data_IF_953178548751
#
_entry.id   IF_953178548751
#
_cell.length_a   1.000
_cell.length_b   1.000
_cell.length_c   1.000
_cell.angle_alpha   90.00
_cell.angle_beta   90.00
_cell.angle_gamma   90.00
#
_symmetry.space_group_name_H-M   'P 1'
#
loop_
_entity.id
_entity.type
_entity.pdbx_description
1 polymer ?
#
# COMPACT_ATOMS: atom_id res chain seq x y z
N UNK A 1 11.75 20.99 13.93
CA UNK A 1 11.57 22.09 12.12
C UNK A 1 10.59 21.15 11.08
N UNK A 2 11.00 19.49 11.33
CA UNK A 2 10.47 18.69 9.92
C UNK A 2 9.04 18.50 10.18
N UNK A 3 8.49 18.56 11.32
CA UNK A 3 6.98 17.92 11.87
C UNK A 3 5.89 19.05 11.25
N UNK A 4 6.76 20.47 11.29
CA UNK A 4 5.66 21.54 10.66
C UNK A 4 5.17 21.49 9.63
N UNK A 5 6.49 20.96 8.70
CA UNK A 5 6.42 20.72 7.20
C UNK A 5 5.28 19.87 6.78
N UNK A 6 5.45 18.09 6.89
CA UNK A 6 4.82 17.35 7.14
C UNK A 6 3.43 17.48 6.95
N UNK A 7 3.02 18.23 8.05
CA UNK A 7 1.85 18.44 8.63
C UNK A 7 0.86 19.50 7.96
N UNK A 8 1.99 20.34 7.63
CA UNK A 8 1.25 21.38 6.28
C UNK A 8 1.12 20.32 4.79
N UNK A 9 1.96 19.94 4.40
CA UNK A 9 1.89 18.64 3.05
C UNK A 9 0.86 18.09 3.34
N UNK A 10 0.50 17.29 4.80
CA UNK A 10 -0.53 16.42 4.95
C UNK A 10 -2.18 17.34 4.91
N UNK A 11 -2.40 17.96 5.55
CA UNK A 11 -3.15 19.30 5.67
C UNK A 11 -3.90 19.38 4.20
N UNK A 12 -2.59 20.38 3.49
CA UNK A 12 -2.78 20.44 1.84
C UNK A 12 -3.25 19.17 1.04
N UNK A 13 -2.94 17.95 1.29
CA UNK A 13 -2.77 17.27 0.27
C UNK A 13 -3.76 16.25 0.69
N UNK A 14 -4.23 16.20 2.09
CA UNK A 14 -5.68 15.34 2.32
C UNK A 14 -6.93 15.13 1.35
N UNK A 15 -7.08 14.13 1.37
CA UNK A 15 -8.64 13.89 0.62
C UNK A 15 -9.69 13.70 1.38
N UNK A 16 -10.30 14.39 1.46
CA UNK A 16 -11.30 15.06 2.23
C UNK A 16 -13.03 14.16 2.03
N UNK A 17 -12.87 13.31 0.75
CA UNK A 17 -14.16 12.42 0.33
C UNK A 17 -14.16 11.56 0.97
N UNK A 18 -12.65 10.89 0.72
CA UNK A 18 -12.59 9.68 1.52
C UNK A 18 -12.44 9.72 3.42
N UNK A 19 -13.91 9.72 3.93
CA UNK A 19 -13.63 9.12 5.07
C UNK A 19 -14.35 7.89 5.84
N UNK A 20 -14.39 8.31 7.37
CA UNK A 20 -14.92 6.35 8.17
C UNK A 20 -13.98 5.44 7.62
N UNK A 21 -14.99 4.56 7.88
CA UNK A 21 -14.13 3.04 7.87
C UNK A 21 -14.48 2.25 6.35
N UNK A 22 -16.05 2.48 5.70
CA UNK A 22 -16.09 1.54 4.55
C UNK A 22 -15.57 2.76 3.19
N UNK A 23 -14.82 2.31 2.30
CA UNK A 23 -14.23 2.73 1.24
C UNK A 23 -14.23 1.63 0.47
N UNK A 24 -15.05 1.60 -0.54
CA UNK A 24 -14.62 0.65 -2.01
C UNK A 24 -15.44 1.16 -3.51
N UNK A 25 -15.47 0.43 -4.37
CA UNK A 25 -14.71 1.23 -5.73
C UNK A 25 -15.71 2.70 -6.13
N UNK A 26 -16.98 2.81 -5.74
CA UNK A 26 -17.79 4.24 -6.04
C UNK A 26 -17.09 5.17 -5.87
N UNK A 27 -16.73 5.42 -4.11
CA UNK A 27 -16.16 6.17 -3.64
C UNK A 27 -14.99 7.03 -4.12
N UNK A 28 -13.72 5.90 -4.63
CA UNK A 28 -12.50 6.26 -5.44
C UNK A 28 -12.85 6.50 -6.97
N UNK A 29 -14.25 6.27 -7.72
CA UNK A 29 -14.00 6.43 -9.04
C UNK A 29 -14.02 7.69 -9.44
N UNK A 30 -15.14 8.76 -8.87
CA UNK A 30 -14.60 10.53 -9.34
C UNK A 30 -13.15 10.34 -9.08
N UNK A 31 -12.19 10.32 -8.12
CA UNK A 31 -11.17 10.66 -8.01
C UNK A 31 -10.34 10.17 -8.68
N UNK A 32 -10.21 8.96 -9.53
CA UNK A 32 -9.47 8.41 -10.26
C UNK A 32 -9.65 8.73 -11.51
N UNK A 33 -11.13 9.28 -12.26
CA UNK A 33 -11.59 10.29 -12.87
C UNK A 33 -10.76 11.46 -12.91
N UNK A 34 -10.58 12.40 -11.80
CA UNK A 34 -10.22 13.29 -11.65
C UNK A 34 -8.07 13.04 -11.99
N UNK A 35 -7.55 12.20 -11.68
CA UNK A 35 -6.47 11.92 -11.27
C UNK A 35 -6.45 11.27 -12.95
N UNK A 36 -7.26 11.19 -13.88
CA UNK A 36 -6.52 10.43 -15.00
C UNK A 36 -6.27 11.62 -16.19
N UNK A 37 -6.45 12.57 -15.41
CA UNK A 37 -6.14 13.88 -16.85
C UNK A 37 -4.64 14.63 -15.90
N UNK A 38 -4.01 14.01 -15.13
CA UNK A 38 -2.46 13.69 -14.86
C UNK A 38 -1.92 12.95 -14.39
N UNK A 39 -2.17 11.45 -14.36
CA UNK A 39 -1.30 10.44 -14.30
C UNK A 39 -2.00 9.51 -15.31
N UNK A 40 -1.50 8.03 -15.31
CA UNK A 40 -1.98 7.30 -16.15
C UNK A 40 -2.96 6.25 -15.35
N UNK A 41 -4.21 6.23 -15.55
CA UNK A 41 -5.03 5.77 -14.59
C UNK A 41 -5.95 4.49 -15.75
N UNK A 42 -5.29 3.28 -15.36
CA UNK A 42 -5.71 1.57 -15.99
C UNK A 42 -6.67 0.77 -15.76
N UNK A 43 -8.03 0.27 -16.07
CA UNK A 43 -8.43 -1.14 -15.41
C UNK A 43 -7.46 -1.99 -15.62
N UNK A 44 -7.11 -2.82 -14.89
CA UNK A 44 -6.31 -4.20 -14.78
C UNK A 44 -6.84 -5.03 -14.68
N UNK A 45 -7.72 -5.30 -14.68
CA UNK A 45 -8.80 -6.69 -14.63
C UNK A 45 -10.33 -6.47 -14.11
N UNK A 46 -10.52 -7.52 -13.95
CA UNK A 46 -12.22 -7.10 -12.60
C UNK A 46 -12.00 -8.70 -11.64
N UNK A 47 -12.30 -8.51 -10.22
CA UNK A 47 -12.89 -8.81 -9.36
C UNK A 47 -14.09 -10.30 -9.49
N UNK A 48 -13.89 -11.06 -8.79
CA UNK A 48 -14.86 -12.48 -8.69
C UNK A 48 -16.54 -12.06 -9.52
N UNK A 49 -16.86 -11.09 -8.62
CA UNK A 49 -18.15 -10.45 -9.01
C UNK A 49 -18.46 -9.40 -10.26
N UNK A 50 -17.18 -8.78 -11.17
CA UNK A 50 -16.84 -8.02 -12.02
C UNK A 50 -16.54 -6.91 -12.00
N UNK A 51 -16.18 -6.57 -10.54
CA UNK A 51 -15.72 -5.37 -10.22
C UNK A 51 -14.44 -5.06 -10.58
N UNK A 52 -14.40 -3.89 -11.03
CA UNK A 52 -13.00 -3.07 -11.91
C UNK A 52 -12.05 -2.83 -10.90
N UNK A 53 -10.89 -3.57 -11.16
CA UNK A 53 -9.28 -3.41 -9.92
C UNK A 53 -8.69 -2.13 -11.16
N UNK A 54 -8.54 -0.62 -10.77
CA UNK A 54 -8.07 0.03 -10.91
C UNK A 54 -6.35 0.47 -10.71
N UNK A 55 -5.96 0.80 -11.20
CA UNK A 55 -4.35 0.96 -11.11
C UNK A 55 -3.91 2.61 -11.28
N UNK A 56 -2.86 3.11 -10.94
CA UNK A 56 -2.34 4.56 -11.22
C UNK A 56 -1.04 4.85 -11.55
N UNK A 57 -0.48 5.23 -12.65
CA UNK A 57 0.94 5.04 -12.53
C UNK A 57 1.11 6.34 -13.13
N UNK A 58 2.32 6.87 -12.04
CA UNK A 58 2.95 8.02 -11.78
C UNK A 58 4.44 8.14 -11.83
N UNK A 59 5.01 8.90 -12.64
CA UNK A 59 6.65 9.14 -12.50
C UNK A 59 7.11 8.11 -13.73
N UNK A 60 8.38 8.83 -14.32
CA UNK A 60 8.87 8.31 -15.00
C UNK A 60 10.61 7.46 -14.38
N UNK A 61 10.71 7.95 -13.20
CA UNK A 61 12.37 7.44 -12.51
C UNK A 61 12.33 5.75 -12.79
N UNK A 62 13.61 5.59 -12.93
CA UNK A 62 14.17 3.92 -13.07
C UNK A 62 13.55 3.17 -11.66
N UNK A 63 13.45 3.51 -10.20
CA UNK A 63 13.25 2.56 -9.66
C UNK A 63 11.74 2.52 -9.33
N UNK A 64 11.36 1.26 -9.90
CA UNK A 64 9.77 0.91 -9.66
C UNK A 64 9.57 0.39 -9.04
N UNK A 65 8.39 0.60 -8.38
CA UNK A 65 7.69 0.61 -6.91
C UNK A 65 5.82 0.79 -7.32
N UNK A 66 5.73 -0.68 -7.23
CA UNK A 66 4.28 -0.94 -6.87
C UNK A 66 4.00 -1.31 -5.06
N UNK A 67 2.55 -0.65 -5.40
CA UNK A 67 1.97 -0.74 -3.93
C UNK A 67 0.35 -0.93 -4.29
N UNK A 68 0.31 -1.85 -3.31
CA UNK A 68 -1.69 -2.29 -3.37
C UNK A 68 -2.38 -2.23 -2.04
N UNK A 69 -3.22 -1.69 -1.69
CA UNK A 69 -4.19 -1.92 -0.83
C UNK A 69 -5.71 -2.51 -0.74
N UNK A 70 -5.75 -2.42 0.41
CA UNK A 70 -7.40 -3.48 0.01
C UNK A 70 -7.04 -4.43 -0.08
N UNK A 71 -6.02 -5.66 0.01
CA UNK A 71 -6.37 -6.98 -0.23
C UNK A 71 -7.28 -7.48 0.61
N UNK A 72 -7.11 -7.32 1.86
CA UNK A 72 -8.50 -7.54 2.48
C UNK A 72 -9.09 -6.25 2.48
N UNK A 73 -10.46 -7.01 2.13
CA UNK A 73 -11.34 -5.26 1.27
C UNK A 73 -11.52 -4.35 3.24
N UNK A 74 -11.53 -5.07 4.07
CA UNK A 74 -12.37 -4.07 5.17
C UNK A 74 -11.27 -3.44 5.70
N UNK A 75 -9.79 -3.01 5.01
CA UNK A 75 -8.79 -2.53 5.86
C UNK A 75 -8.90 -1.24 5.03
N UNK A 76 -9.49 -0.27 5.19
CA UNK A 76 -9.30 1.21 3.91
C UNK A 76 -8.39 1.87 4.58
N UNK A 77 -7.75 2.09 5.46
CA UNK A 77 -7.00 3.04 6.16
C UNK A 77 -5.60 3.57 4.70
N UNK A 78 -5.05 2.30 4.28
CA UNK A 78 -3.84 2.73 3.70
C UNK A 78 -4.58 2.64 2.07
N UNK A 79 -5.92 2.81 1.94
CA UNK A 79 -6.75 3.45 0.85
C UNK A 79 -6.22 5.04 0.62
N UNK A 80 -7.16 5.60 2.02
CA UNK A 80 -7.36 7.11 1.94
C UNK A 80 -5.66 7.52 2.31
N UNK A 81 -5.25 6.77 2.63
CA UNK A 81 -3.48 7.37 2.77
C UNK A 81 -2.70 7.67 0.97
N UNK A 82 -2.88 6.35 0.18
CA UNK A 82 -2.54 6.31 -1.13
C UNK A 82 -3.40 7.26 -1.91
N UNK A 83 -4.58 7.97 -1.60
CA UNK A 83 -5.31 9.42 -2.29
C UNK A 83 -4.48 10.74 -1.70
N UNK A 84 -4.06 10.62 -0.20
CA UNK A 84 -2.98 11.67 -0.14
C UNK A 84 -2.17 12.14 -0.66
N UNK A 85 -1.35 10.52 -0.74
CA UNK A 85 -0.07 10.49 -1.52
C UNK A 85 -0.83 11.38 -3.27
N UNK A 86 -1.36 10.32 -3.26
CA UNK A 86 -1.73 10.62 -5.21
C UNK A 86 -2.04 12.50 -5.42
N UNK A 87 -2.68 13.02 -4.08
CA UNK A 87 -2.92 14.94 -4.28
C UNK A 87 -1.45 15.03 -3.96
N UNK A 88 -0.78 14.73 -3.13
CA UNK A 88 0.51 15.34 -2.74
C UNK A 88 1.57 15.09 -4.05
N UNK A 89 1.74 13.97 -4.62
CA UNK A 89 2.27 13.96 -5.91
C UNK A 89 1.54 14.91 -7.25
N UNK A 90 0.54 14.91 -7.31
CA UNK A 90 -0.11 16.24 -8.58
C UNK A 90 -0.35 17.36 -8.01
N UNK A 91 0.64 17.82 -7.11
CA UNK A 91 0.85 19.13 -6.65
C UNK A 91 1.82 20.18 -7.72
N UNK A 92 2.26 19.31 -8.18
CA UNK A 92 3.66 19.45 -9.30
C UNK A 92 4.75 20.72 -8.54
N UNK A 93 5.37 19.98 -7.48
CA UNK A 93 6.63 21.06 -6.38
C UNK A 93 7.86 20.49 -6.69
N UNK A 94 8.66 20.92 -6.82
CA UNK A 94 10.00 20.73 -6.65
C UNK A 94 10.59 19.12 -5.76
N UNK A 95 9.87 19.23 -5.04
CA UNK A 95 10.21 18.04 -3.95
C UNK A 95 9.25 16.49 -4.79
N UNK A 96 8.34 17.00 -5.01
CA UNK A 96 7.60 15.86 -6.06
C UNK A 96 7.98 15.70 -7.37
N UNK A 97 8.66 16.93 -8.09
CA UNK A 97 9.31 16.30 -9.20
C UNK A 97 10.71 15.44 -9.50
N UNK A 98 11.44 15.79 -8.08
CA UNK A 98 12.57 14.74 -7.70
C UNK A 98 12.32 13.65 -7.74
N UNK A 99 10.85 13.39 -6.81
CA UNK A 99 10.79 11.64 -6.69
C UNK A 99 10.22 11.19 -7.39
N UNK A 100 9.40 11.92 -8.94
CA UNK A 100 8.59 11.70 -9.72
C UNK A 100 9.86 10.69 -11.10
N UNK A 101 11.40 11.79 -10.90
CA UNK A 101 12.20 11.37 -11.69
C UNK A 101 13.16 10.45 -11.72
N UNK A 102 13.28 10.44 -10.13
CA UNK A 102 13.49 8.70 -9.56
C UNK A 102 12.90 7.65 -9.44
N UNK A 103 11.84 7.93 -9.30
CA UNK A 103 10.82 6.65 -9.39
C UNK A 103 9.21 6.58 -10.07
N UNK A 104 8.90 5.85 -10.39
CA UNK A 104 7.78 5.55 -11.23
C UNK A 104 7.19 4.41 -10.34
N UNK A 105 6.00 4.54 -9.51
CA UNK A 105 5.29 4.33 -8.60
C UNK A 105 3.74 3.38 -9.92
N UNK A 106 3.30 2.09 -9.40
CA UNK A 106 2.41 1.98 -10.24
C UNK A 106 1.04 1.50 -8.48
N UNK A 107 0.39 1.96 -8.44
CA UNK A 107 -0.99 2.00 -7.30
C UNK A 107 -1.94 1.32 -7.76
N UNK A 108 -2.55 -0.01 -6.80
CA UNK A 108 -3.88 -0.72 -6.71
C UNK A 108 -4.34 0.42 -5.89
N UNK A 109 -5.35 1.24 -5.52
CA UNK A 109 -5.96 1.64 -4.72
C UNK A 109 -6.39 0.20 -3.78
N UNK A 110 -7.82 -0.35 -4.76
CA UNK A 110 -8.62 -1.64 -4.27
C UNK A 110 -8.04 -3.07 -4.58
N UNK A 111 -7.22 -3.74 -4.34
CA UNK A 111 -7.19 -4.90 -4.71
C UNK A 111 -8.46 -5.77 -4.95
N UNK A 112 -8.91 -5.96 -3.63
CA UNK A 112 -10.11 -6.52 -3.46
C UNK A 112 -11.68 -6.02 -3.70
N UNK A 113 -11.88 -5.02 -4.51
CA UNK A 113 -13.51 -4.27 -4.83
C UNK A 113 -14.18 -4.88 -3.93
N UNK A 114 -14.22 -6.62 -4.40
CA UNK A 114 -15.83 -7.52 -3.88
C UNK A 114 -15.52 -7.40 -2.06
N UNK A 115 -14.44 -7.91 -1.65
CA UNK A 115 -14.22 -7.38 0.11
C UNK A 115 -14.68 -6.07 0.49
N UNK A 116 -13.93 -5.13 -0.22
CA UNK A 116 -14.47 -4.09 -0.15
C UNK A 116 -15.62 -3.43 0.23
N UNK A 117 -16.53 -3.94 -0.94
CA UNK A 117 -17.94 -3.77 -1.13
C UNK A 117 -18.98 -4.36 0.15
N UNK A 118 -18.28 -5.29 0.68
CA UNK A 118 -18.93 -6.03 1.73
C UNK A 118 -18.45 -5.88 2.98
N UNK A 119 -17.12 -5.35 2.85
CA UNK A 119 -16.66 -4.78 4.47
C UNK A 119 -15.97 -6.47 4.74
N UNK A 120 -15.36 -7.03 3.95
CA UNK A 120 -14.86 -8.33 4.83
C UNK A 120 -13.46 -8.10 4.59
N UNK A 121 -12.48 -9.44 4.95
CA UNK A 121 -11.28 -9.57 4.64
C UNK A 121 -10.98 -10.24 3.46
N UNK A 122 -11.95 -11.26 3.22
CA UNK A 122 -11.94 -11.97 2.20
C UNK A 122 -12.44 -11.75 0.82
N UNK A 123 -12.26 -12.33 -0.23
CA UNK A 123 -12.96 -11.64 -1.43
C UNK A 123 -14.09 -12.57 -1.47
N UNK A 124 -15.09 -12.40 -3.36
CA UNK A 124 -16.34 -13.05 -2.68
C UNK A 124 -16.41 -14.42 -3.05
N UNK A 125 -15.25 -15.04 -3.20
CA UNK A 125 -15.52 -16.28 -3.05
C UNK A 125 -15.21 -17.11 -1.42
N UNK A 126 -14.73 -16.18 -1.15
CA UNK A 126 -14.28 -16.44 0.87
C UNK A 126 -13.06 -16.70 1.24
N UNK A 127 -12.33 -16.58 0.25
CA UNK A 127 -10.37 -16.58 0.11
C UNK A 127 -9.89 -15.04 0.55
N UNK A 128 -8.61 -16.14 1.48
CA UNK A 128 -8.08 -14.81 2.02
C UNK A 128 -6.88 -14.93 0.83
N UNK A 129 -7.10 -13.53 0.02
CA UNK A 129 -6.05 -13.18 -1.06
C UNK A 129 -3.95 -13.16 -0.44
N UNK A 130 -4.05 -12.60 0.87
CA UNK A 130 -3.13 -12.78 1.24
C UNK A 130 -2.23 -14.34 1.98
N UNK A 131 -3.38 -15.45 1.13
CA UNK A 131 -2.75 -16.81 1.44
C UNK A 131 -2.98 -17.46 0.39
N UNK A 132 -3.24 -16.45 -0.98
CA UNK A 132 -3.40 -17.09 -2.36
C UNK A 132 -2.02 -16.42 -3.23
N UNK A 133 -1.25 -16.29 -2.60
CA UNK A 133 0.30 -15.68 -3.36
C UNK A 133 0.65 -16.95 -4.37
N UNK A 134 0.60 -18.61 -3.93
CA UNK A 134 1.22 -19.69 -4.68
C UNK A 134 0.24 -20.17 -5.30
N UNK A 135 -0.79 -20.59 -4.94
CA UNK A 135 -2.02 -21.36 -5.62
C UNK A 135 -2.39 -19.88 -6.87
N UNK A 136 -2.46 -18.83 -6.79
CA UNK A 136 -2.94 -18.14 -7.85
C UNK A 136 -4.76 -18.37 -7.99
N UNK A 137 -5.60 -19.02 -7.05
CA UNK A 137 -6.67 -19.47 -7.19
C UNK A 137 -7.64 -18.55 -8.02
N UNK A 138 -7.25 -17.27 -6.99
CA UNK A 138 -8.05 -16.18 -7.95
C UNK A 138 -8.19 -15.43 -8.88
N UNK A 139 -9.23 -14.59 -9.19
CA UNK A 139 -8.86 -13.38 -10.76
C UNK A 139 -8.19 -12.67 -9.97
N UNK A 140 -8.23 -11.85 -9.04
CA UNK A 140 -7.39 -10.54 -8.14
C UNK A 140 -6.04 -11.28 -7.80
N UNK A 141 -5.64 -12.21 -7.75
CA UNK A 141 -4.41 -12.73 -7.04
C UNK A 141 -3.87 -12.84 -8.54
N UNK A 142 -4.09 -13.58 -9.13
CA UNK A 142 -4.08 -14.01 -11.24
C UNK A 142 -3.63 -12.22 -11.75
N UNK A 143 -4.34 -11.34 -11.32
CA UNK A 143 -4.04 -10.13 -11.85
C UNK A 143 -3.14 -9.08 -11.11
N UNK A 144 -2.76 -9.51 -9.77
CA UNK A 144 -1.54 -8.51 -8.94
C UNK A 144 -0.09 -9.31 -9.32
N UNK A 145 -0.34 -10.61 -9.52
CA UNK A 145 0.99 -11.61 -10.22
C UNK A 145 1.37 -10.72 -11.40
N UNK A 146 -0.08 -10.58 -12.75
CA UNK A 146 0.75 -10.29 -13.81
C UNK A 146 0.94 -9.27 -13.85
N UNK A 147 0.76 -7.88 -13.08
CA UNK A 147 0.72 -6.76 -12.32
C UNK A 147 2.46 -7.08 -12.45
N UNK A 148 2.91 -7.34 -11.48
CA UNK A 148 3.97 -7.57 -10.88
C UNK A 148 4.91 -8.01 -11.78
N UNK A 149 4.57 -9.14 -12.55
CA UNK A 149 5.49 -9.77 -13.75
C UNK A 149 6.12 -8.62 -15.00
N UNK A 150 4.22 -7.85 -15.22
CA UNK A 150 5.11 -6.80 -16.48
C UNK A 150 5.78 -5.44 -15.99
N UNK A 151 5.48 -5.14 -14.88
CA UNK A 151 5.88 -3.92 -13.94
C UNK A 151 7.31 -3.92 -13.89
N UNK A 152 7.95 -5.40 -12.87
CA UNK A 152 8.67 -5.68 -12.91
C UNK A 152 9.58 -4.96 -11.52
N UNK A 153 8.92 -4.76 -10.99
CA UNK A 153 9.17 -3.47 -9.46
C UNK A 153 10.29 -3.73 -8.92
N UNK A 154 11.23 -3.05 -8.44
CA UNK A 154 12.43 -2.97 -7.56
C UNK A 154 12.08 -3.05 -6.13
N UNK A 155 10.48 -2.83 -6.06
CA UNK A 155 9.87 -2.54 -4.35
C UNK A 155 8.93 -2.78 -4.59
N UNK A 156 7.79 -3.56 -3.24
CA UNK A 156 6.86 -3.94 -3.20
C UNK A 156 5.72 -3.42 -1.89
N UNK A 157 4.92 -2.59 -1.56
CA UNK A 157 4.56 -2.09 -1.04
C UNK A 157 3.35 -3.17 -0.67
N UNK A 158 2.85 -3.97 0.00
CA UNK A 158 1.26 -4.67 0.78
C UNK A 158 0.82 -3.51 2.15
N UNK A 159 -0.15 -2.96 1.50
CA UNK A 159 -0.87 -1.87 2.58
C UNK A 159 -1.84 -2.72 3.30
N UNK A 160 -1.52 -3.11 4.47
CA UNK A 160 -2.34 -3.44 5.56
C UNK A 160 -3.23 -2.26 6.44
N UNK A 161 -4.45 -2.71 7.45
CA UNK A 161 -4.78 -1.52 8.15
C UNK A 161 -4.71 -2.69 9.71
N UNK A 162 -3.40 -1.71 10.69
CA UNK A 162 -3.42 -2.32 11.40
C UNK A 162 -5.01 -1.76 13.01
N UNK A 163 -5.21 -3.23 13.62
CA UNK A 163 -5.85 -2.38 14.82
C UNK A 163 -5.17 -1.80 16.33
N UNK A 164 -5.63 -0.54 16.91
CA UNK A 164 -4.96 0.23 17.56
C UNK A 164 -4.51 -0.60 19.12
N UNK A 165 -4.97 -2.21 19.01
CA UNK A 165 -4.94 -2.48 20.53
C UNK A 165 -3.30 -2.91 20.52
N UNK A 166 -2.66 -3.01 19.36
CA UNK A 166 -0.75 -3.36 19.48
C UNK A 166 -0.01 -2.23 20.01
N UNK A 167 0.79 -2.59 20.97
CA UNK A 167 1.73 -1.72 20.92
C UNK A 167 2.76 -1.64 20.52
N UNK A 168 4.00 -0.56 20.51
CA UNK A 168 5.13 0.06 19.89
C UNK A 168 6.31 -0.71 20.59
N UNK A 169 6.39 -2.01 20.26
CA UNK A 169 7.09 -2.87 21.04
C UNK A 169 6.68 -2.95 22.51
N UNK A 170 7.60 -2.64 23.54
CA UNK A 170 7.48 -2.57 24.89
C UNK A 170 6.91 -1.21 25.58
N UNK A 171 6.42 -0.11 24.20
CA UNK A 171 6.02 0.89 24.48
C UNK A 171 4.56 0.80 25.04
N UNK A 172 4.08 1.68 26.03
CA UNK A 172 2.69 2.20 26.24
C UNK A 172 1.77 2.46 25.09
N UNK A 173 2.61 3.16 24.09
CA UNK A 173 2.01 3.70 22.89
C UNK A 173 1.46 2.38 21.83
N UNK A 174 0.18 3.25 21.50
CA UNK A 174 0.05 2.26 19.96
C UNK A 174 1.18 2.03 19.16
N UNK A 175 1.12 1.53 18.08
CA UNK A 175 1.77 0.63 17.26
C UNK A 175 1.44 1.87 15.76
N UNK A 176 1.08 3.09 15.68
CA UNK A 176 0.62 3.81 14.32
C UNK A 176 1.17 3.45 12.98
N UNK A 177 2.17 3.09 12.96
CA UNK A 177 3.05 2.40 11.80
C UNK A 177 3.80 0.95 11.66
N UNK A 178 3.39 0.04 11.33
CA UNK A 178 4.55 -0.98 11.53
C UNK A 178 5.09 -1.80 9.92
N UNK A 179 6.05 -2.15 9.98
CA UNK A 179 6.84 -2.76 9.07
C UNK A 179 7.17 -3.64 9.47
N UNK A 180 7.16 -4.81 7.94
CA UNK A 180 7.80 -6.28 7.77
C UNK A 180 8.19 -6.13 6.65
N UNK A 181 9.46 -6.77 7.09
CA UNK A 181 10.39 -7.35 5.68
C UNK A 181 9.87 -9.05 5.82
N UNK A 182 9.01 -9.34 5.06
CA UNK A 182 8.54 -11.09 5.67
C UNK A 182 9.42 -11.93 5.29
N UNK A 183 10.15 -13.34 5.84
CA UNK A 183 10.95 -14.45 5.87
C UNK A 183 10.50 -15.06 4.45
N UNK A 184 11.72 -15.12 3.30
CA UNK A 184 11.28 -16.20 2.07
C UNK A 184 11.62 -18.02 2.62
N UNK A 185 11.99 -18.34 4.25
CA UNK A 185 11.91 -19.56 4.39
C UNK A 185 11.58 -19.45 5.93
N UNK A 186 11.59 -20.99 6.01
CA UNK A 186 11.23 -21.49 7.17
C UNK A 186 12.38 -21.12 8.67
N UNK A 187 13.71 -20.83 7.73
CA UNK A 187 15.15 -20.31 8.66
C UNK A 187 15.43 -18.74 8.53
N UNK A 188 13.90 -18.15 8.54
CA UNK A 188 14.34 -16.51 8.49
C UNK A 188 15.97 -16.14 7.71
N UNK A 189 15.93 -16.87 6.09
CA UNK A 189 17.15 -16.68 5.96
C UNK A 189 17.36 -15.31 5.27
N UNK A 190 18.33 -14.01 5.41
CA UNK A 190 18.61 -13.03 5.04
C UNK A 190 18.96 -12.92 3.60
N UNK A 191 18.17 -13.20 3.04
CA UNK A 191 18.68 -12.89 1.24
C UNK A 191 18.89 -11.77 1.05
N UNK A 192 19.34 -11.63 -0.07
CA UNK A 192 20.37 -9.99 -0.40
C UNK A 192 18.65 -9.00 -0.46
N UNK A 193 17.65 -9.64 -1.38
CA UNK A 193 16.52 -8.32 -1.31
C UNK A 193 15.88 -8.31 0.37
N UNK A 194 15.97 -9.02 0.66
CA UNK A 194 15.35 -8.74 2.26
C UNK A 194 16.30 -7.70 2.97
N UNK A 195 17.77 -8.28 2.62
CA UNK A 195 18.40 -7.05 3.26
C UNK A 195 18.45 -5.53 2.73
N UNK A 196 17.99 -5.67 1.58
CA UNK A 196 17.76 -4.25 1.19
C UNK A 196 16.08 -3.27 1.32
N UNK A 197 15.72 -4.45 1.81
CA UNK A 197 14.10 -4.80 2.23
C UNK A 197 14.17 -3.60 3.73
N UNK A 198 14.70 -4.59 4.70
CA UNK A 198 15.50 -4.30 6.16
C UNK A 198 15.97 -2.66 5.83
N UNK A 199 17.02 -2.62 5.10
CA UNK A 199 17.47 -0.87 5.40
C UNK A 199 17.04 0.19 4.78
N UNK A 200 15.77 -0.38 4.14
CA UNK A 200 15.02 0.92 3.34
C UNK A 200 13.75 1.01 4.82
N UNK A 201 13.25 -0.12 5.58
CA UNK A 201 12.50 -0.07 6.54
C UNK A 201 13.72 0.71 7.99
N UNK A 202 14.54 0.42 7.81
CA UNK A 202 15.50 0.73 9.22
C UNK A 202 15.59 2.71 8.93
N UNK A 203 15.71 2.85 7.87
CA UNK A 203 15.90 4.38 7.23
C UNK A 203 14.75 4.88 7.70
N UNK A 204 13.60 4.41 7.09
CA UNK A 204 12.11 4.69 7.48
C UNK A 204 11.79 4.82 8.94
N UNK A 205 12.51 3.65 9.73
CA UNK A 205 11.66 3.99 11.20
C UNK A 205 12.62 5.57 11.39
N UNK A 206 13.77 4.91 11.55
CA UNK A 206 14.82 6.30 12.06
C UNK A 206 14.10 7.66 12.08
N UNK A 207 13.50 8.03 10.67
CA UNK A 207 13.01 9.28 10.69
C UNK A 207 11.82 9.23 11.17
N UNK A 208 10.92 8.18 10.87
CA UNK A 208 9.49 8.52 11.95
C UNK A 208 9.64 8.51 13.29
N UNK A 209 10.64 8.02 14.01
CA UNK A 209 10.88 8.21 15.33
C UNK A 209 11.42 9.76 15.60
N UNK A 210 11.51 10.76 15.17
CA UNK A 210 11.69 12.22 15.05
C UNK A 210 10.17 12.48 14.89
N UNK A 211 9.21 11.92 14.22
CA UNK A 211 7.87 12.51 14.12
C UNK A 211 6.95 12.22 15.14
N UNK A 212 7.20 10.91 15.82
CA UNK A 212 5.79 10.26 15.86
C UNK A 212 6.51 8.90 17.32
N UNK A 213 7.53 9.51 17.65
CA UNK A 213 8.58 8.72 18.79
C UNK A 213 7.92 7.53 19.45
N UNK A 214 8.66 6.12 19.44
CA UNK A 214 8.15 5.21 19.98
C UNK A 214 6.49 5.03 19.58
N UNK A 215 6.14 5.12 18.35
CA UNK A 215 4.70 4.28 18.12
C UNK A 215 5.05 3.51 16.21
N UNK A 216 6.24 3.34 16.35
CA UNK A 216 6.19 2.49 14.76
C UNK A 216 6.46 1.12 16.03
N UNK A 217 5.98 -0.14 15.05
CA UNK A 217 6.15 -1.46 15.40
C UNK A 217 6.94 -2.09 14.08
N UNK A 218 7.39 -3.15 14.82
CA UNK A 218 8.01 -4.20 13.78
C UNK A 218 7.64 -5.42 13.99
N UNK A 219 7.12 -6.07 13.06
CA UNK A 219 6.55 -7.34 13.38
C UNK A 219 7.26 -8.14 13.68
N UNK A 220 6.88 -9.51 14.14
CA UNK A 220 8.05 -10.77 14.01
C UNK A 220 7.91 -11.17 12.41
N UNK A 221 9.18 -11.66 12.31
CA UNK A 221 8.84 -11.63 10.41
C UNK A 221 9.46 -13.22 10.87
N UNK A 222 8.59 -13.92 10.96
CA UNK A 222 8.05 -15.75 11.65
C UNK A 222 7.81 -15.63 10.17
N UNK A 223 7.85 -17.01 9.09
CA UNK A 223 7.83 -17.59 7.97
C UNK A 223 6.77 -17.69 7.76
N UNK A 224 5.84 -17.39 6.70
CA UNK A 224 4.69 -18.29 6.72
C UNK A 224 4.53 -18.13 4.70
N UNK A 225 4.74 -19.18 4.16
CA UNK A 225 4.66 -19.91 2.84
C UNK A 225 3.70 -19.46 2.43
N UNK A 226 2.45 -19.00 2.92
CA UNK A 226 1.21 -18.60 2.17
C UNK A 226 1.40 -17.03 1.83
N UNK A 227 2.21 -16.39 2.27
CA UNK A 227 2.50 -14.67 1.94
C UNK A 227 3.91 -14.85 1.11
N UNK A 228 4.54 -15.68 0.97
CA UNK A 228 5.52 -15.69 -0.15
C UNK A 228 5.21 -15.95 -1.44
#
# INVERSE_FOLDING_TARGET
MHTTLFKNLYLESKEASLFGRYIHSLHIQPLLENLSGKFQVDIMGQSVNGLDIYSVTVGTGPKRILMWSQMHGNESTTTKALFDLLNFLSANRPETCDLLSACTLKILPILNPDGAKAYTRVNANGVDLNRDAQDLSQPESKLLRQVFIDFKPDFCYNLHGQRTIFSAGKSKNSATVSFLSPSQDENCTLTENRKVAMEVIAAMNSHLQEIIPNQVGIYDDAFNINCV
#
